data_IF_088709704933
#
_entry.id   IF_088709704933
#
_cell.length_a   1.000
_cell.length_b   1.000
_cell.length_c   1.000
_cell.angle_alpha   90.00
_cell.angle_beta   90.00
_cell.angle_gamma   90.00
#
_symmetry.space_group_name_H-M   'P 1'
#
loop_
_entity.id
_entity.type
_entity.pdbx_description
1 polymer ?
#
# COMPACT_ATOMS: atom_id res chain seq x y z
N UNK A 1 -18.99 -2.64 -16.38
CA UNK A 1 -18.40 -1.00 -16.15
C UNK A 1 -19.72 -0.47 -15.91
N UNK A 2 -19.46 0.31 -14.71
CA UNK A 2 -20.23 1.83 -14.70
C UNK A 2 -19.37 3.20 -15.00
N UNK A 3 -20.11 3.07 -16.80
CA UNK A 3 -19.10 4.34 -17.38
C UNK A 3 -19.41 5.53 -16.16
N UNK A 4 -17.84 6.57 -16.62
CA UNK A 4 -17.68 7.95 -15.72
C UNK A 4 -17.43 7.93 -14.08
N UNK A 5 -18.11 6.94 -13.09
CA UNK A 5 -17.38 7.32 -11.72
C UNK A 5 -15.93 7.35 -11.65
N UNK A 6 -15.60 6.58 -12.76
CA UNK A 6 -13.89 7.03 -12.63
C UNK A 6 -13.57 8.74 -12.80
N UNK A 7 -14.56 9.22 -14.13
CA UNK A 7 -14.10 10.72 -14.69
C UNK A 7 -14.78 11.72 -13.43
N UNK A 8 -15.30 11.33 -12.81
CA UNK A 8 -15.41 12.38 -11.89
C UNK A 8 -14.23 12.34 -10.40
N UNK A 9 -14.05 11.10 -9.76
CA UNK A 9 -12.99 11.26 -9.40
C UNK A 9 -11.91 11.45 -9.78
N UNK A 10 -11.30 11.06 -11.18
CA UNK A 10 -10.07 11.45 -11.89
C UNK A 10 -9.68 12.80 -12.39
N UNK A 11 -10.50 12.78 -13.41
CA UNK A 11 -10.29 13.74 -14.31
C UNK A 11 -11.09 15.42 -13.56
N UNK A 12 -12.18 15.08 -13.04
CA UNK A 12 -13.08 15.79 -11.82
C UNK A 12 -13.65 16.31 -12.92
N UNK A 13 -13.77 15.82 -13.67
CA UNK A 13 -14.70 16.13 -15.18
C UNK A 13 -15.57 15.12 -15.83
N UNK A 14 -16.69 15.98 -16.09
CA UNK A 14 -17.72 14.84 -16.76
C UNK A 14 -17.32 14.76 -18.34
N UNK A 15 -16.26 15.12 -18.78
CA UNK A 15 -16.70 15.17 -20.44
C UNK A 15 -14.83 14.73 -20.81
N UNK A 16 -14.04 15.08 -20.00
CA UNK A 16 -12.82 14.80 -20.10
C UNK A 16 -12.19 12.96 -19.96
N UNK A 17 -11.95 12.30 -21.43
CA UNK A 17 -11.75 11.20 -21.29
C UNK A 17 -10.41 10.43 -20.78
N UNK A 18 -10.38 9.80 -20.03
CA UNK A 18 -9.46 8.85 -19.59
C UNK A 18 -8.40 7.96 -20.20
N UNK A 19 -7.21 8.17 -21.15
CA UNK A 19 -6.58 7.50 -22.03
C UNK A 19 -6.80 6.17 -21.23
N UNK A 20 -6.57 5.72 -22.88
CA UNK A 20 -6.32 4.15 -22.81
C UNK A 20 -5.00 4.18 -22.79
N UNK A 21 -4.49 2.38 -22.01
CA UNK A 21 -3.27 1.66 -21.86
C UNK A 21 -2.13 1.81 -23.57
N UNK A 22 -2.94 2.08 -24.41
CA UNK A 22 -2.33 1.81 -26.03
C UNK A 22 -1.72 3.29 -25.84
N UNK A 23 -3.06 4.48 -25.91
CA UNK A 23 -2.59 5.67 -25.53
C UNK A 23 -1.13 6.68 -25.13
N UNK A 24 -1.07 5.78 -23.57
CA UNK A 24 -0.40 5.67 -22.74
C UNK A 24 1.24 5.06 -22.88
N UNK A 25 1.06 3.93 -23.89
CA UNK A 25 2.47 3.52 -24.53
C UNK A 25 3.05 3.73 -25.25
N UNK A 26 2.22 4.60 -26.51
CA UNK A 26 2.46 5.81 -27.14
C UNK A 26 2.87 7.32 -26.95
N UNK A 27 2.10 7.89 -26.09
CA UNK A 27 3.18 8.88 -25.12
C UNK A 27 4.68 8.45 -24.19
N UNK A 28 4.23 7.51 -24.07
CA UNK A 28 5.70 6.96 -23.13
C UNK A 28 6.71 5.99 -23.99
N UNK A 29 6.68 5.80 -25.82
CA UNK A 29 7.21 5.75 -26.41
C UNK A 29 8.11 7.17 -26.82
N UNK A 30 7.46 7.63 -27.05
CA UNK A 30 8.14 9.29 -27.32
C UNK A 30 8.62 9.63 -26.49
N UNK A 31 8.59 9.84 -25.51
CA UNK A 31 9.29 10.06 -23.93
C UNK A 31 10.35 9.10 -23.73
N UNK A 32 10.55 8.05 -24.18
CA UNK A 32 11.47 7.31 -24.09
C UNK A 32 13.05 7.95 -25.26
N UNK A 33 12.08 7.49 -26.46
CA UNK A 33 12.98 8.17 -27.34
C UNK A 33 13.36 9.76 -26.90
N UNK A 34 12.68 10.99 -26.65
CA UNK A 34 13.51 11.86 -26.50
C UNK A 34 14.21 11.93 -24.78
N UNK A 35 13.83 10.48 -24.30
CA UNK A 35 15.38 9.94 -23.03
C UNK A 35 16.14 9.51 -23.10
N UNK A 36 16.80 9.04 -24.16
CA UNK A 36 17.62 8.80 -24.97
C UNK A 36 18.60 9.85 -25.47
N UNK A 37 17.87 11.00 -25.93
CA UNK A 37 18.87 12.06 -26.15
C UNK A 37 19.37 12.08 -25.03
N UNK A 38 18.71 12.63 -23.72
CA UNK A 38 18.90 13.24 -22.64
C UNK A 38 19.99 12.35 -22.02
N UNK A 39 20.14 11.02 -22.05
CA UNK A 39 21.26 9.72 -21.63
C UNK A 39 22.20 10.15 -21.59
N UNK A 40 22.31 10.09 -23.82
CA UNK A 40 23.50 10.13 -24.20
C UNK A 40 24.07 11.73 -23.82
N UNK A 41 23.85 12.64 -23.81
CA UNK A 41 23.53 14.08 -23.64
C UNK A 41 24.35 14.35 -22.33
N UNK A 42 23.70 13.60 -21.40
CA UNK A 42 24.42 13.41 -19.88
C UNK A 42 25.90 12.30 -19.89
N UNK A 43 25.73 11.40 -20.71
CA UNK A 43 27.45 10.79 -20.51
C UNK A 43 28.37 11.81 -21.35
N UNK A 44 27.67 12.71 -21.84
CA UNK A 44 29.18 13.28 -23.18
C UNK A 44 29.04 14.53 -21.43
N UNK A 45 28.49 14.70 -20.88
CA UNK A 45 28.64 15.90 -19.78
C UNK A 45 29.56 15.14 -19.19
N UNK A 46 29.16 13.64 -18.55
CA UNK A 46 30.25 13.22 -17.82
C UNK A 46 31.21 13.10 -17.84
N UNK A 47 31.76 12.82 -19.47
CA UNK A 47 33.30 12.88 -19.96
C UNK A 47 33.81 14.00 -20.20
N UNK A 48 32.95 15.50 -20.95
CA UNK A 48 33.18 16.89 -20.63
C UNK A 48 32.24 17.71 -20.24
N UNK A 49 32.21 18.35 -19.28
CA UNK A 49 31.60 19.02 -18.41
C UNK A 49 31.21 19.90 -18.70
N UNK A 50 32.19 20.85 -20.06
CA UNK A 50 31.68 22.19 -20.67
C UNK A 50 31.73 22.41 -21.99
N UNK A 51 30.83 20.64 -22.37
CA UNK A 51 30.50 20.89 -23.83
C UNK A 51 29.00 21.63 -23.92
N UNK A 52 29.24 22.70 -24.77
CA UNK A 52 27.93 23.45 -25.00
C UNK A 52 26.60 22.67 -25.68
N UNK A 53 27.05 22.01 -26.20
CA UNK A 53 25.82 21.41 -27.10
C UNK A 53 25.37 20.46 -26.27
N UNK A 54 26.03 19.55 -25.71
CA UNK A 54 25.65 18.66 -24.69
C UNK A 54 24.66 19.06 -23.63
N UNK A 55 25.17 20.16 -22.80
CA UNK A 55 24.26 20.75 -22.26
C UNK A 55 23.07 21.45 -22.81
N UNK A 56 23.39 21.93 -24.13
CA UNK A 56 21.66 21.94 -24.44
C UNK A 56 20.44 20.77 -24.99
N UNK A 57 21.23 19.89 -25.89
CA UNK A 57 20.61 18.64 -25.77
C UNK A 57 19.63 18.50 -24.27
N UNK A 58 20.59 18.27 -23.42
CA UNK A 58 20.38 17.79 -22.20
C UNK A 58 19.17 18.61 -21.27
N UNK A 59 19.34 20.02 -21.62
CA UNK A 59 18.18 20.76 -21.11
C UNK A 59 16.93 20.76 -21.61
N UNK A 60 17.21 20.78 -23.53
CA UNK A 60 16.17 20.67 -23.63
C UNK A 60 14.60 18.93 -23.74
N UNK A 61 15.93 18.00 -23.43
CA UNK A 61 15.27 16.84 -23.24
C UNK A 61 15.12 16.17 -21.74
N UNK A 62 15.94 16.67 -20.57
CA UNK A 62 16.20 16.00 -19.30
C UNK A 62 14.95 16.38 -18.24
N UNK A 63 13.71 16.17 -18.77
CA UNK A 63 12.27 15.88 -18.48
C UNK A 63 11.72 14.67 -18.49
N UNK A 64 12.40 13.86 -19.75
CA UNK A 64 11.95 12.31 -19.64
C UNK A 64 13.76 11.55 -19.69
N UNK A 65 14.65 12.54 -19.12
CA UNK A 65 15.88 11.46 -18.86
C UNK A 65 15.03 10.18 -18.28
N UNK A 66 14.43 10.31 -17.12
CA UNK A 66 13.81 8.87 -16.25
C UNK A 66 13.30 7.92 -17.39
N UNK A 67 12.65 8.60 -18.44
CA UNK A 67 12.34 7.27 -19.63
C UNK A 67 13.16 6.88 -20.26
N UNK A 68 14.19 7.48 -20.57
CA UNK A 68 15.66 7.00 -20.83
C UNK A 68 16.14 5.84 -20.55
N UNK A 69 15.90 6.26 -18.90
CA UNK A 69 16.90 5.15 -17.71
C UNK A 69 16.27 4.32 -18.28
N UNK A 70 15.14 3.63 -18.86
CA UNK A 70 14.01 2.76 -18.64
C UNK A 70 14.86 1.45 -19.63
N UNK A 71 15.80 1.88 -20.35
CA UNK A 71 16.16 0.87 -21.86
C UNK A 71 17.62 0.67 -21.17
N UNK A 72 18.17 0.86 -19.95
CA UNK A 72 19.46 0.37 -19.37
C UNK A 72 19.15 -0.32 -18.58
N UNK A 73 17.67 -1.03 -18.62
CA UNK A 73 17.16 -2.72 -18.13
C UNK A 73 17.74 -4.03 -19.61
N UNK A 74 18.12 -3.15 -20.52
CA UNK A 74 18.18 -4.33 -21.59
C UNK A 74 19.19 -4.05 -22.61
N UNK A 75 19.83 -2.66 -22.14
CA UNK A 75 21.08 -2.12 -23.45
C UNK A 75 22.26 -1.73 -22.06
N UNK A 76 23.40 -1.64 -22.29
CA UNK A 76 24.50 -1.25 -20.82
C UNK A 76 24.17 0.66 -22.09
N UNK A 77 24.82 0.61 -23.18
CA UNK A 77 24.68 2.14 -23.99
C UNK A 77 22.98 1.87 -24.87
N UNK A 78 23.03 3.11 -24.23
CA UNK A 78 21.37 3.34 -24.34
C UNK A 78 20.92 4.53 -25.92
N UNK A 79 22.89 4.31 -26.44
CA UNK A 79 22.51 5.25 -28.07
C UNK A 79 22.06 3.97 -29.37
N UNK A 80 23.07 2.86 -28.33
CA UNK A 80 22.28 1.64 -28.97
C UNK A 80 21.63 1.15 -28.88
N UNK A 81 19.84 1.24 -28.80
CA UNK A 81 19.04 1.31 -28.27
C UNK A 81 18.54 0.81 -29.49
N UNK A 82 17.89 -0.36 -30.17
CA UNK A 82 17.09 -1.02 -30.99
C UNK A 82 15.94 -0.81 -30.73
N UNK A 83 14.61 -0.84 -31.92
CA UNK A 83 13.62 -0.80 -32.29
C UNK A 83 12.86 -1.67 -30.82
N UNK A 84 13.63 -3.07 -31.12
CA UNK A 84 12.72 -4.14 -30.23
C UNK A 84 12.96 -3.59 -28.57
N UNK A 85 14.30 -3.09 -28.53
CA UNK A 85 14.90 -2.62 -27.21
C UNK A 85 13.62 -1.53 -26.40
N UNK A 86 13.77 -0.49 -27.49
CA UNK A 86 12.72 0.63 -27.18
C UNK A 86 11.04 0.05 -26.82
N UNK A 87 10.64 -1.17 -27.77
CA UNK A 87 8.89 -1.58 -27.82
C UNK A 87 9.12 -2.33 -26.32
N UNK A 88 10.27 -3.05 -25.67
CA UNK A 88 10.43 -3.98 -24.78
C UNK A 88 10.34 -2.83 -23.16
N UNK A 89 10.90 -1.65 -22.95
CA UNK A 89 10.92 -0.41 -22.47
C UNK A 89 9.77 -0.26 -22.55
N UNK A 90 8.54 0.39 -23.22
CA UNK A 90 7.74 0.68 -23.65
C UNK A 90 6.46 0.07 -23.01
N UNK A 91 6.58 -1.40 -23.48
CA UNK A 91 5.61 -2.66 -22.83
C UNK A 91 5.94 -3.04 -20.89
N UNK A 92 7.33 -2.82 -20.66
CA UNK A 92 7.98 -2.01 -18.93
C UNK A 92 6.97 -0.89 -18.30
N UNK A 93 6.73 0.04 -18.50
CA UNK A 93 5.83 1.00 -18.33
C UNK A 93 4.88 0.52 -17.35
N UNK A 94 4.05 0.06 -18.15
CA UNK A 94 2.81 -0.55 -17.59
C UNK A 94 3.13 -2.23 -16.97
N UNK A 95 2.89 -1.88 -15.97
CA UNK A 95 2.72 -2.70 -14.80
C UNK A 95 1.76 -4.13 -15.18
N UNK A 96 1.72 -4.94 -14.73
CA UNK A 96 0.76 -6.19 -14.82
C UNK A 96 -0.78 -5.69 -14.60
N UNK A 97 -2.23 -6.08 -14.78
CA UNK A 97 -3.51 -4.94 -14.94
C UNK A 97 -3.78 -5.96 -14.07
N UNK A 98 -3.84 -7.32 -13.86
CA UNK A 98 -4.22 -8.07 -13.08
C UNK A 98 -4.39 -7.88 -11.95
N UNK A 99 -3.25 -8.11 -10.87
CA UNK A 99 -2.96 -7.44 -9.63
C UNK A 99 -3.61 -6.66 -8.97
N UNK A 100 -3.59 -5.46 -10.16
CA UNK A 100 -4.61 -4.03 -9.63
C UNK A 100 -5.79 -4.19 -9.62
N UNK A 101 -6.00 -4.98 -10.84
CA UNK A 101 -7.55 -5.05 -10.94
C UNK A 101 -8.51 -5.41 -10.05
N UNK A 102 -7.64 -6.49 -9.57
CA UNK A 102 -8.10 -7.66 -8.19
C UNK A 102 -8.12 -6.79 -7.11
N UNK A 103 -7.52 -6.35 -6.85
CA UNK A 103 -6.65 -5.65 -5.48
C UNK A 103 -7.44 -4.67 -5.31
N UNK A 104 -7.73 -3.42 -6.30
CA UNK A 104 -8.73 -2.82 -6.01
C UNK A 104 -10.18 -2.80 -5.86
N UNK A 105 -10.64 -3.73 -6.56
CA UNK A 105 -12.30 -4.19 -6.10
C UNK A 105 -12.49 -4.58 -4.96
N UNK A 106 -11.18 -6.15 -4.53
CA UNK A 106 -11.33 -6.17 -3.07
C UNK A 106 -11.44 -5.31 -2.32
N UNK A 107 -10.74 -4.10 -2.39
CA UNK A 107 -9.91 -2.95 -1.38
C UNK A 107 -11.85 -2.59 -1.42
N UNK A 108 -12.17 -2.22 -2.62
CA UNK A 108 -13.36 -1.44 -2.56
C UNK A 108 -14.78 -1.97 -2.15
N UNK A 109 -15.05 -3.77 -2.52
CA UNK A 109 -15.40 -3.97 -1.89
C UNK A 109 -15.42 -4.33 -0.14
N UNK A 110 -14.64 -4.58 0.08
CA UNK A 110 -13.84 -4.46 1.53
C UNK A 110 -14.44 -2.91 2.46
N UNK A 111 -14.34 -2.27 1.57
CA UNK A 111 -14.57 -0.37 1.66
C UNK A 111 -16.46 -0.02 2.21
N UNK A 112 -17.28 -0.70 1.06
CA UNK A 112 -18.71 -0.71 1.29
C UNK A 112 -19.15 -1.64 1.82
N UNK A 113 -18.26 -2.90 2.20
CA UNK A 113 -19.09 -3.88 3.77
C UNK A 113 -18.82 -3.30 4.94
N UNK A 114 -17.72 -2.58 5.05
CA UNK A 114 -17.52 -1.62 6.58
C UNK A 114 -18.47 -0.98 6.27
N UNK A 115 -18.77 0.14 5.41
CA UNK A 115 -19.75 1.14 5.43
C UNK A 115 -20.90 0.89 5.54
N UNK A 116 -21.43 -0.44 5.23
CA UNK A 116 -22.69 -1.12 5.82
C UNK A 116 -22.71 -1.36 7.19
N UNK A 117 -21.73 -2.42 7.40
CA UNK A 117 -21.41 -3.00 8.62
C UNK A 117 -21.56 -1.80 9.83
N UNK A 118 -20.97 -0.78 9.05
CA UNK A 118 -21.03 0.30 10.75
C UNK A 118 -22.44 0.98 10.24
N UNK A 119 -23.07 1.38 9.60
CA UNK A 119 -24.05 2.08 9.88
C UNK A 119 -25.11 1.29 10.24
N UNK A 120 -25.14 -0.26 9.88
CA UNK A 120 -26.26 -0.99 10.76
C UNK A 120 -25.73 -1.03 12.06
N UNK A 121 -24.72 -1.60 12.55
CA UNK A 121 -24.24 -1.42 13.69
C UNK A 121 -24.76 -0.02 14.40
N UNK A 122 -24.78 0.87 13.84
CA UNK A 122 -25.19 2.30 14.41
C UNK A 122 -26.60 2.79 14.88
N UNK A 123 -27.25 2.26 13.57
CA UNK A 123 -28.78 2.02 13.70
C UNK A 123 -29.21 1.22 14.73
N UNK A 124 -28.52 0.08 14.89
CA UNK A 124 -29.51 -1.19 15.96
C UNK A 124 -28.32 -0.47 17.54
N UNK A 125 -27.45 0.03 17.61
CA UNK A 125 -27.19 0.66 18.66
C UNK A 125 -28.21 1.75 19.26
N UNK A 126 -28.54 2.98 18.09
CA UNK A 126 -29.71 4.23 18.63
C UNK A 126 -30.64 3.53 19.30
N UNK A 127 -31.44 2.40 18.30
CA UNK A 127 -32.45 1.52 18.94
C UNK A 127 -32.84 0.71 19.89
N UNK A 128 -31.09 0.61 20.73
CA UNK A 128 -30.98 -0.42 21.89
C UNK A 128 -31.38 -1.71 21.66
N UNK A 129 -31.32 -2.12 20.34
CA UNK A 129 -31.37 -3.42 20.41
C UNK A 129 -30.32 -4.28 19.50
N UNK A 130 -29.24 -3.53 19.65
CA UNK A 130 -28.08 -4.44 18.96
C UNK A 130 -27.17 -6.09 19.61
N UNK A 131 -28.07 -6.32 20.93
CA UNK A 131 -27.02 -7.33 21.75
C UNK A 131 -28.30 -8.55 21.53
N UNK A 132 -29.70 -8.24 20.47
CA UNK A 132 -30.55 -9.16 20.03
C UNK A 132 -29.90 -9.56 18.71
N UNK A 133 -29.76 -9.23 17.95
CA UNK A 133 -28.77 -9.03 16.10
C UNK A 133 -27.72 -10.03 16.50
N UNK A 134 -27.71 -10.88 16.76
CA UNK A 134 -26.72 -12.26 16.67
C UNK A 134 -25.93 -12.61 15.36
N UNK A 135 -26.34 -12.04 14.42
CA UNK A 135 -25.81 -12.51 13.24
C UNK A 135 -24.43 -11.18 12.95
N UNK A 136 -25.27 -9.87 13.39
CA UNK A 136 -24.69 -8.34 12.73
C UNK A 136 -23.47 -8.43 13.30
N UNK A 137 -23.30 -9.14 15.10
CA UNK A 137 -22.44 -9.60 15.83
C UNK A 137 -21.69 -10.27 15.78
N UNK A 138 -21.67 -11.35 15.03
CA UNK A 138 -21.07 -12.24 14.12
C UNK A 138 -20.21 -12.07 13.09
N UNK A 139 -21.56 -11.00 12.64
CA UNK A 139 -20.39 -10.55 10.84
C UNK A 139 -19.22 -9.44 11.80
N UNK A 140 -19.50 -8.40 12.80
CA UNK A 140 -18.28 -8.24 13.20
C UNK A 140 -17.25 -8.60 13.54
N UNK A 141 -17.38 -9.92 14.40
CA UNK A 141 -16.52 -10.16 14.66
C UNK A 141 -15.39 -11.03 13.63
N UNK A 142 -15.81 -12.20 12.27
CA UNK A 142 -15.54 -12.04 11.23
C UNK A 142 -14.67 -11.19 10.28
N UNK A 143 -15.10 -10.07 10.84
CA UNK A 143 -15.02 -8.35 10.26
C UNK A 143 -13.66 -8.22 10.93
N UNK A 144 -12.84 -8.53 11.77
CA UNK A 144 -11.86 -8.29 12.48
C UNK A 144 -10.99 -8.28 11.36
N UNK A 145 -10.13 -9.27 11.11
CA UNK A 145 -9.17 -9.22 9.97
C UNK A 145 -9.27 -8.13 8.86
N UNK A 146 -10.06 -7.94 8.03
CA UNK A 146 -10.98 -7.43 7.00
C UNK A 146 -9.71 -6.25 6.62
N UNK A 147 -9.85 -4.84 7.79
CA UNK A 147 -9.49 -3.66 7.57
C UNK A 147 -7.76 -4.17 7.49
N UNK A 148 -7.03 -5.13 7.70
CA UNK A 148 -5.72 -5.41 7.45
C UNK A 148 -5.71 -5.66 5.91
N UNK A 149 -6.49 -6.85 5.41
CA UNK A 149 -6.57 -6.88 4.05
C UNK A 149 -6.89 -5.81 3.15
N UNK A 150 -8.13 -4.83 3.56
CA UNK A 150 -8.37 -3.64 2.89
C UNK A 150 -6.88 -2.86 2.76
N UNK A 151 -6.37 -2.60 3.96
CA UNK A 151 -5.19 -1.66 3.71
C UNK A 151 -4.19 -2.48 2.86
N UNK A 152 -3.61 -3.45 3.08
CA UNK A 152 -2.82 -3.97 2.47
C UNK A 152 -3.15 -3.90 0.69
N UNK A 153 -4.29 -4.79 0.39
CA UNK A 153 -4.59 -4.01 -1.65
C UNK A 153 -4.28 -3.21 -1.51
N UNK A 154 -4.81 -2.03 -0.91
CA UNK A 154 -4.41 -0.32 -0.64
C UNK A 154 -3.16 -0.11 -1.17
N UNK A 155 -2.30 -0.31 -0.39
CA UNK A 155 -1.01 -0.53 -0.72
C UNK A 155 -0.73 -0.66 -1.93
N UNK A 156 -0.87 -2.50 -2.34
CA UNK A 156 -0.68 -3.26 -3.44
C UNK A 156 -1.13 -2.13 -4.60
N UNK A 157 -2.18 -1.56 -4.46
CA UNK A 157 -2.41 -0.53 -6.32
C UNK A 157 -1.69 0.56 -6.04
N UNK A 158 -1.47 1.05 -4.82
CA UNK A 158 -0.62 2.40 -4.39
C UNK A 158 0.76 1.86 -5.72
N UNK A 159 1.89 1.52 -4.60
CA UNK A 159 3.13 1.10 -4.69
C UNK A 159 3.61 -0.14 -6.38
N UNK A 160 2.75 -1.30 -6.64
CA UNK A 160 2.48 -1.58 -7.16
C UNK A 160 2.21 -1.29 -8.74
N UNK A 161 1.49 0.07 -8.62
CA UNK A 161 0.59 0.80 -9.73
C UNK A 161 1.48 1.50 -10.01
N UNK A 162 2.01 2.02 -9.27
CA UNK A 162 3.85 2.98 -9.92
C UNK A 162 5.13 2.59 -10.15
N UNK A 163 4.71 1.12 -10.39
CA UNK A 163 5.89 0.52 -11.20
C UNK A 163 6.14 0.71 -12.89
N UNK A 164 6.92 1.04 -13.11
CA UNK A 164 8.56 0.53 -12.50
C UNK A 164 9.43 1.91 -11.88
N UNK A 165 8.70 2.55 -11.57
CA UNK A 165 9.36 3.73 -10.97
C UNK A 165 9.49 3.69 -9.19
N UNK A 166 10.74 3.87 -9.01
CA UNK A 166 10.86 4.54 -7.84
C UNK A 166 10.48 5.67 -7.60
N UNK A 167 10.65 6.68 -8.05
CA UNK A 167 10.61 8.20 -8.56
C UNK A 167 10.04 8.38 -9.96
N UNK A 168 8.30 8.49 -10.05
CA UNK A 168 7.95 8.91 -11.00
C UNK A 168 8.44 9.52 -12.31
N UNK A 169 8.52 8.98 -13.46
CA UNK A 169 9.32 10.09 -14.29
C UNK A 169 10.65 9.92 -14.39
N UNK A 170 11.32 9.60 -13.25
CA UNK A 170 12.78 10.59 -12.58
C UNK A 170 13.88 8.91 -12.53
N UNK A 171 13.65 8.61 -11.58
CA UNK A 171 14.46 6.57 -11.10
C UNK A 171 13.44 5.53 -11.58
N UNK A 172 13.88 5.19 -11.99
CA UNK A 172 13.13 3.84 -12.06
C UNK A 172 13.75 2.63 -11.18
N UNK A 173 13.03 1.34 -11.02
CA UNK A 173 13.35 0.93 -10.01
C UNK A 173 14.60 0.00 -10.31
N UNK A 174 14.82 -0.34 -11.09
CA UNK A 174 15.75 -1.78 -11.72
C UNK A 174 17.17 -1.30 -11.71
N UNK A 175 17.57 0.42 -11.28
CA UNK A 175 18.87 1.18 -11.15
C UNK A 175 18.96 1.52 -10.10
N UNK A 176 17.41 1.81 -9.34
CA UNK A 176 17.37 2.18 -7.44
C UNK A 176 18.12 1.42 -6.53
N UNK A 177 18.28 -0.48 -6.83
CA UNK A 177 19.16 -1.11 -6.43
C UNK A 177 20.75 -1.05 -6.02
N UNK A 178 21.00 -1.54 -4.46
CA UNK A 178 22.20 -1.18 -4.38
C UNK A 178 22.69 -2.48 -4.43
N UNK A 179 24.18 -2.79 -5.41
CA UNK A 179 24.86 -3.61 -5.56
C UNK A 179 25.36 -4.63 -4.66
N UNK A 180 24.64 -5.27 -4.30
CA UNK A 180 24.42 -6.33 -3.25
C UNK A 180 24.66 -7.91 -3.73
N UNK A 181 25.43 -8.54 -3.46
CA UNK A 181 25.34 -10.12 -3.57
C UNK A 181 23.67 -10.76 -3.10
N UNK A 182 23.21 -11.73 -3.86
CA UNK A 182 22.36 -11.78 -3.82
C UNK A 182 22.42 -12.84 -2.77
N UNK A 183 22.87 -13.35 -2.18
CA UNK A 183 23.50 -14.12 -0.85
C UNK A 183 23.28 -13.10 0.29
N UNK A 184 23.69 -12.00 0.25
CA UNK A 184 23.24 -11.11 1.77
C UNK A 184 21.72 -10.98 1.70
N UNK A 185 21.39 -10.73 0.21
CA UNK A 185 19.78 -10.27 0.56
C UNK A 185 18.92 -11.81 0.58
N UNK A 186 18.63 -12.87 0.30
CA UNK A 186 18.25 -14.08 1.10
C UNK A 186 18.29 -14.38 2.28
N UNK A 187 19.96 -14.10 2.49
CA UNK A 187 20.10 -14.21 4.43
C UNK A 187 19.25 -13.19 5.21
N UNK A 188 19.24 -11.71 4.79
CA UNK A 188 18.76 -10.97 5.51
C UNK A 188 17.24 -10.64 5.41
N UNK A 189 16.64 -10.95 4.27
CA UNK A 189 15.23 -11.71 3.54
C UNK A 189 14.48 -13.00 5.21
N UNK A 190 15.64 -13.45 4.67
CA UNK A 190 15.38 -15.04 5.32
C UNK A 190 15.29 -14.80 6.92
N UNK A 191 15.98 -13.76 7.58
CA UNK A 191 16.76 -13.08 9.07
C UNK A 191 15.20 -12.49 9.37
N UNK A 192 14.56 -11.46 8.64
CA UNK A 192 13.49 -10.26 8.95
C UNK A 192 12.48 -11.48 8.82
N UNK A 193 12.31 -12.35 7.84
CA UNK A 193 10.82 -13.13 7.31
C UNK A 193 10.31 -13.75 9.05
N UNK A 194 11.58 -14.38 9.59
CA UNK A 194 11.88 -15.61 10.48
C UNK A 194 11.62 -14.82 11.96
N UNK A 195 12.16 -13.66 12.22
CA UNK A 195 11.93 -12.82 13.44
C UNK A 195 11.20 -11.96 13.21
N UNK A 196 10.02 -11.38 12.45
CA UNK A 196 9.00 -10.70 12.35
C UNK A 196 7.72 -12.02 12.19
N UNK A 197 7.97 -13.12 11.87
CA UNK A 197 6.85 -14.15 12.26
C UNK A 197 7.06 -14.83 13.48
N UNK A 198 7.94 -14.82 14.13
CA UNK A 198 7.98 -14.95 15.57
C UNK A 198 7.85 -14.13 16.14
N UNK A 199 7.70 -13.02 16.43
CA UNK A 199 7.01 -11.61 16.65
C UNK A 199 5.68 -11.69 16.74
N UNK A 200 4.95 -11.80 15.52
CA UNK A 200 3.34 -12.02 15.18
C UNK A 200 2.66 -13.24 15.69
N UNK A 201 3.56 -14.45 15.84
CA UNK A 201 3.14 -15.60 16.39
C UNK A 201 2.92 -14.90 18.06
N UNK A 202 3.76 -14.60 18.57
CA UNK A 202 3.66 -13.97 20.22
C UNK A 202 2.99 -12.77 20.57
N UNK A 203 2.59 -11.90 19.55
CA UNK A 203 1.31 -11.02 19.62
C UNK A 203 -0.06 -11.50 19.48
N UNK A 204 -0.03 -12.39 18.32
CA UNK A 204 -1.27 -12.84 18.16
C UNK A 204 -1.90 -14.09 19.54
N UNK A 205 -0.86 -14.78 19.67
CA UNK A 205 -0.90 -15.84 21.30
C UNK A 205 -1.53 -14.50 22.01
N UNK A 206 -1.00 -13.54 22.39
CA UNK A 206 -1.14 -12.45 23.67
C UNK A 206 -2.41 -12.09 23.29
N UNK A 207 -2.64 -11.14 22.02
CA UNK A 207 -3.88 -10.83 22.13
C UNK A 207 -5.00 -11.64 22.47
N UNK A 208 -4.77 -12.78 21.83
CA UNK A 208 -6.04 -13.94 21.58
C UNK A 208 -5.96 -14.52 23.45
N UNK A 209 -5.20 -14.66 24.02
CA UNK A 209 -5.40 -14.81 25.65
C UNK A 209 -5.91 -13.77 26.46
N UNK A 210 -5.67 -12.57 26.39
CA UNK A 210 -5.77 -11.24 26.75
C UNK A 210 -7.66 -10.88 26.07
N UNK A 211 -7.84 -10.86 25.24
CA UNK A 211 -8.93 -11.04 24.41
C UNK A 211 -9.98 -12.01 24.87
N UNK A 212 -9.90 -12.67 25.22
CA UNK A 212 -10.29 -14.23 26.00
C UNK A 212 -10.80 -13.70 27.45
N UNK A 213 -9.64 -13.44 28.31
CA UNK A 213 -9.80 -13.18 29.41
C UNK A 213 -10.71 -12.32 29.84
N UNK A 214 -10.99 -11.32 28.51
CA UNK A 214 -11.70 -9.99 28.62
C UNK A 214 -11.42 -8.82 30.03
N UNK A 215 -12.18 -8.22 30.47
CA UNK A 215 -11.85 -7.27 31.88
C UNK A 215 -11.59 -7.81 33.20
N UNK A 216 -11.57 -9.66 33.32
CA UNK A 216 -11.39 -10.07 34.01
C UNK A 216 -9.02 -10.05 34.07
N UNK A 217 -8.89 -9.73 33.37
CA UNK A 217 -7.73 -9.65 33.00
C UNK A 217 -7.02 -8.68 34.77
N UNK A 218 -7.66 -7.85 34.64
CA UNK A 218 -7.25 -6.08 35.66
C UNK A 218 -7.12 -6.99 36.96
N UNK A 219 -8.32 -7.28 37.62
CA UNK A 219 -8.18 -7.90 39.04
C UNK A 219 -8.63 -7.03 39.68
N UNK A 220 -10.00 -6.59 39.53
CA UNK A 220 -10.67 -5.51 40.13
C UNK A 220 -11.67 -6.31 40.75
N UNK A 221 -12.03 -7.77 41.05
CA UNK A 221 -12.95 -8.30 41.76
C UNK A 221 -14.36 -7.84 41.10
N UNK A 222 -14.63 -7.25 40.39
CA UNK A 222 -15.65 -6.82 39.73
C UNK A 222 -16.37 -7.63 37.97
N UNK A 223 -15.49 -8.34 37.65
CA UNK A 223 -15.41 -8.85 35.93
C UNK A 223 -15.68 -10.91 36.39
N UNK A 224 -16.78 -11.18 35.29
CA UNK A 224 -16.60 -12.31 35.26
C UNK A 224 -15.34 -13.12 35.03
N UNK A 225 -15.03 -14.13 35.51
CA UNK A 225 -13.94 -14.86 35.73
C UNK A 225 -12.73 -14.74 36.17
N UNK A 226 -12.88 -13.76 37.49
CA UNK A 226 -12.20 -13.12 38.44
C UNK A 226 -12.21 -13.99 39.71
N UNK A 227 -11.28 -14.87 40.18
CA UNK A 227 -10.90 -16.02 41.23
C UNK A 227 -11.36 -14.56 42.25
N UNK A 228 -12.33 -14.52 43.31
CA UNK A 228 -12.65 -14.04 44.58
C UNK A 228 -11.25 -14.24 45.37
N UNK A 229 -10.01 -14.34 44.65
CA UNK A 229 -9.05 -13.85 45.77
C UNK A 229 -8.58 -12.67 46.48
N UNK A 230 -9.16 -12.68 47.55
CA UNK A 230 -8.30 -11.75 48.39
C UNK A 230 -9.13 -9.91 48.67
N UNK A 231 -10.05 -9.94 49.35
CA UNK A 231 -10.45 -8.70 50.67
C UNK A 231 -8.75 -8.58 51.14
N UNK A 232 -7.80 -8.21 50.42
CA UNK A 232 -6.46 -8.71 51.45
C UNK A 232 -5.37 -8.24 50.04
N UNK A 233 -5.73 -7.31 49.22
CA UNK A 233 -4.62 -6.48 48.26
C UNK A 233 -5.58 -5.13 47.92
N UNK A 234 -6.00 -4.33 49.13
CA UNK A 234 -6.64 -3.50 48.33
C UNK A 234 -5.39 -2.00 49.33
N UNK A 235 -4.28 -2.44 49.45
CA UNK A 235 -3.19 -1.06 49.46
C UNK A 235 -3.70 -0.18 48.89
N UNK A 236 -4.56 0.71 49.22
CA UNK A 236 -4.59 1.78 48.24
C UNK A 236 -6.13 2.28 47.54
N UNK A 237 -7.03 2.24 48.40
CA UNK A 237 -8.36 3.53 47.78
C UNK A 237 -9.65 3.11 48.82
N UNK A 238 -9.82 4.22 49.60
CA UNK A 238 -11.11 4.11 50.19
C UNK A 238 -12.22 3.77 50.36
N UNK A 239 -12.73 4.14 51.89
CA UNK A 239 -13.36 2.93 52.74
C UNK A 239 -14.88 3.07 51.91
N UNK A 240 -15.78 2.72 52.40
CA UNK A 240 -17.61 2.62 52.08
C UNK A 240 -18.05 3.66 52.34
N UNK A 241 -19.08 4.08 51.18
CA UNK A 241 -19.96 5.08 51.14
C UNK A 241 -20.75 5.74 50.15
N UNK A 242 -20.16 5.35 48.66
CA UNK A 242 -21.12 5.52 47.65
C UNK A 242 -22.27 5.03 47.47
N UNK A 243 -23.62 5.48 47.95
CA UNK A 243 -25.16 5.31 47.58
C UNK A 243 -25.39 4.71 46.31
N UNK A 244 -25.58 4.04 45.76
CA UNK A 244 -26.00 3.84 44.19
C UNK A 244 -27.67 4.16 44.21
N UNK A 245 -27.58 5.23 44.11
CA UNK A 245 -28.68 6.40 43.60
C UNK A 245 -29.07 5.45 42.16
N UNK A 246 -30.40 5.02 41.85
CA UNK A 246 -31.05 4.91 41.30
C UNK A 246 -31.15 5.88 39.73
N UNK A 247 -31.17 5.52 38.47
CA UNK A 247 -31.48 6.02 37.92
C UNK A 247 -31.07 5.42 35.79
#
# INVERSE_FOLDING_TARGET
QIPYALGLIGTRSLTETLPGIKEIKEKNRTRIESGIKAVVALEQLRKNRDDPQALTVFNAHKADLGFGLLLKKYTVDVSQATPEMIQQAVDSTIPRVAPLFWSFRIMVALGFAFLLLFSLALFYSIKGTFIEKKWLLRWALWFIPMPWIAAELGWVVAEYGRQPWTIYGVLPTHISVSNISVGNIYGSLAGFVIFYTVLLVVEVYLMQKYARQGPASLGTGKYFGESSHGKQAAGGALPAGAVADKV
#
